data_IF_353570754186
#
_entry.id   IF_353570754186
#
_cell.length_a   1.000
_cell.length_b   1.000
_cell.length_c   1.000
_cell.angle_alpha   90.00
_cell.angle_beta   90.00
_cell.angle_gamma   90.00
#
_symmetry.space_group_name_H-M   'P 1'
#
loop_
_entity.id
_entity.type
_entity.pdbx_description
1 polymer ?
#
# COMPACT_ATOMS: atom_id res chain seq x y z
N UNK A 1 13.90 7.08 -11.71
CA UNK A 1 12.96 7.79 -11.08
C UNK A 1 12.09 6.16 -10.13
N UNK A 2 11.74 6.19 -9.28
CA UNK A 2 11.37 4.89 -8.59
C UNK A 2 9.94 4.59 -8.96
N UNK A 3 9.61 3.64 -9.32
CA UNK A 3 8.49 3.31 -9.91
C UNK A 3 7.45 2.98 -8.91
N UNK A 4 5.86 2.92 -9.27
CA UNK A 4 4.79 3.51 -8.48
C UNK A 4 4.64 1.89 -8.12
N UNK A 5 5.11 0.50 -8.52
CA UNK A 5 5.30 -0.18 -8.72
C UNK A 5 6.04 -1.22 -7.11
N UNK A 6 6.91 -0.09 -7.14
CA UNK A 6 8.25 -0.46 -5.44
C UNK A 6 7.59 -0.29 -4.46
N UNK A 7 6.71 0.80 -4.57
CA UNK A 7 5.77 1.76 -3.14
C UNK A 7 4.27 0.99 -3.20
N UNK A 8 4.07 0.22 -3.62
CA UNK A 8 2.97 -0.78 -3.44
C UNK A 8 4.05 -2.31 -2.91
N UNK A 9 4.65 -2.63 -3.51
CA UNK A 9 5.47 -3.70 -3.01
C UNK A 9 5.92 -3.24 -1.87
N UNK A 10 6.86 -2.42 -1.37
CA UNK A 10 6.98 -1.45 -0.26
C UNK A 10 6.13 -1.53 0.43
N UNK A 11 5.15 -1.18 0.39
CA UNK A 11 3.98 -0.93 1.65
C UNK A 11 3.76 -2.91 1.73
N UNK A 12 3.36 -3.76 0.92
CA UNK A 12 2.74 -4.84 1.05
C UNK A 12 3.91 -5.73 2.28
N UNK A 13 5.25 -5.42 1.29
CA UNK A 13 6.17 -6.08 2.80
C UNK A 13 6.19 -5.65 3.96
N UNK A 14 6.01 -3.98 3.95
CA UNK A 14 6.14 -3.57 5.67
C UNK A 14 4.47 -4.24 6.39
N UNK A 15 3.63 -4.09 5.73
CA UNK A 15 2.21 -4.36 6.15
C UNK A 15 2.05 -5.78 6.55
N UNK A 16 3.19 -7.13 5.58
CA UNK A 16 3.25 -8.16 6.28
C UNK A 16 4.20 -8.35 7.56
N UNK A 17 5.15 -7.69 7.64
CA UNK A 17 6.11 -7.71 8.84
C UNK A 17 5.64 -7.06 9.81
N UNK A 18 4.89 -5.96 9.65
CA UNK A 18 4.37 -4.97 10.86
C UNK A 18 3.00 -5.42 11.29
N UNK A 19 1.49 -6.13 11.02
CA UNK A 19 1.41 -7.38 11.24
C UNK A 19 1.52 -7.82 12.28
N UNK A 20 2.79 -8.80 11.47
CA UNK A 20 3.33 -10.48 12.36
C UNK A 20 4.48 -9.67 13.33
N UNK A 21 4.58 -9.06 13.52
CA UNK A 21 5.47 -8.29 14.75
C UNK A 21 4.57 -8.78 16.00
N UNK A 22 3.48 -8.45 16.61
CA UNK A 22 2.75 -7.96 17.58
C UNK A 22 2.53 -9.86 17.52
N UNK A 23 2.71 -10.94 16.98
CA UNK A 23 2.38 -12.28 16.92
C UNK A 23 3.27 -13.10 17.24
N UNK A 24 4.50 -12.51 16.97
CA UNK A 24 5.69 -13.32 16.80
C UNK A 24 7.30 -12.75 18.41
N UNK A 25 8.05 -13.34 18.40
CA UNK A 25 8.48 -13.49 19.57
C UNK A 25 8.11 -13.44 21.22
N UNK A 26 8.68 -13.14 22.28
CA UNK A 26 8.76 -13.64 23.55
C UNK A 26 7.58 -12.67 24.20
N UNK A 27 7.48 -11.57 23.36
CA UNK A 27 6.07 -10.45 23.95
C UNK A 27 4.87 -11.29 23.70
N UNK A 28 4.72 -12.34 22.53
CA UNK A 28 3.64 -12.55 22.35
C UNK A 28 2.80 -13.64 23.67
N UNK A 29 3.62 -13.65 24.73
CA UNK A 29 2.84 -14.39 25.87
C UNK A 29 1.30 -13.90 26.65
N UNK A 30 0.62 -12.93 25.81
CA UNK A 30 -0.53 -12.12 26.05
C UNK A 30 -1.77 -12.82 24.91
N UNK A 31 -1.36 -14.22 24.13
CA UNK A 31 -2.44 -14.48 22.92
C UNK A 31 -3.12 -13.69 22.62
N UNK A 32 -3.21 -12.86 22.07
CA UNK A 32 -3.18 -11.69 21.04
C UNK A 32 -4.61 -12.37 19.90
N UNK A 33 -5.57 -12.26 20.26
CA UNK A 33 -6.84 -12.89 19.11
C UNK A 33 -6.79 -12.70 17.88
N UNK A 34 -6.27 -13.47 17.12
CA UNK A 34 -5.85 -13.22 15.49
C UNK A 34 -7.62 -12.82 15.31
N UNK A 35 -8.82 -13.98 15.20
CA UNK A 35 -10.36 -12.93 15.10
C UNK A 35 -10.35 -11.81 15.07
N UNK A 36 -10.29 -11.10 16.65
CA UNK A 36 -10.65 -10.20 16.68
C UNK A 36 -9.68 -8.95 15.65
N UNK A 37 -8.77 -9.50 15.61
CA UNK A 37 -7.55 -8.23 14.56
C UNK A 37 -7.86 -8.55 13.02
N UNK A 38 -7.99 -10.22 12.67
CA UNK A 38 -9.26 -9.72 11.11
C UNK A 38 -10.31 -8.78 10.91
N UNK A 39 -10.97 -8.80 12.32
CA UNK A 39 -12.40 -7.86 12.16
C UNK A 39 -11.98 -6.96 12.46
N UNK A 40 -11.19 -6.07 13.40
CA UNK A 40 -10.91 -4.77 13.25
C UNK A 40 -9.74 -4.34 11.60
N UNK A 41 -9.20 -4.77 11.17
CA UNK A 41 -8.94 -4.67 9.36
C UNK A 41 -9.75 -4.42 8.79
N UNK A 42 -10.74 -5.35 8.59
CA UNK A 42 -11.61 -4.97 7.21
C UNK A 42 -12.38 -3.21 7.92
N UNK A 43 -12.93 -3.70 8.44
CA UNK A 43 -13.44 -1.87 9.12
C UNK A 43 -12.27 -0.89 9.44
N UNK A 44 -11.69 -1.00 9.82
CA UNK A 44 -10.09 0.16 9.56
C UNK A 44 -10.34 0.18 7.78
N UNK A 45 -9.96 -0.61 6.95
CA UNK A 45 -9.94 -0.29 5.62
C UNK A 45 -11.19 0.30 4.77
N UNK A 46 -12.01 -0.16 4.94
CA UNK A 46 -13.16 -0.13 4.53
C UNK A 46 -14.05 1.57 5.01
N UNK A 47 -13.51 2.12 5.38
CA UNK A 47 -13.66 3.58 5.82
C UNK A 47 -13.33 4.57 5.25
N UNK A 48 -11.95 4.41 5.13
CA UNK A 48 -11.33 5.25 3.27
C UNK A 48 -11.63 5.19 2.10
N UNK A 49 -11.92 3.14 2.40
CA UNK A 49 -12.31 2.98 0.79
C UNK A 49 -13.72 3.37 0.01
N UNK A 50 -14.42 2.92 0.88
CA UNK A 50 -16.34 3.65 0.73
C UNK A 50 -16.14 4.94 0.74
N UNK A 51 -15.31 5.92 1.68
CA UNK A 51 -15.63 7.44 1.40
C UNK A 51 -14.96 7.80 0.17
N UNK A 52 -13.70 7.21 -0.26
CA UNK A 52 -13.29 7.83 -1.51
C UNK A 52 -13.89 7.13 -2.83
N UNK A 53 -14.12 5.92 -2.92
CA UNK A 53 -15.22 5.16 -3.46
C UNK A 53 -16.67 6.53 -3.92
N UNK A 54 -17.17 6.34 -3.09
CA UNK A 54 -17.80 7.87 -3.50
C UNK A 54 -17.93 8.63 -4.04
N UNK A 55 -17.25 9.30 -3.17
CA UNK A 55 -16.15 10.85 -3.94
C UNK A 55 -16.08 11.03 -5.45
N UNK A 56 -15.28 9.68 -5.99
CA UNK A 56 -15.66 8.90 -6.98
C UNK A 56 -16.43 9.10 -8.19
N UNK A 57 -17.48 8.79 -7.77
CA UNK A 57 -18.44 8.31 -8.16
C UNK A 57 -19.40 9.61 -8.37
N UNK A 58 -19.61 10.41 -7.24
CA UNK A 58 -20.23 12.00 -7.56
C UNK A 58 -18.93 12.74 -8.62
N UNK A 59 -18.23 12.98 -8.28
CA UNK A 59 -17.10 13.69 -9.70
C UNK A 59 -17.21 13.01 -10.95
N UNK A 60 -17.48 11.63 -10.71
CA UNK A 60 -18.22 11.02 -12.19
C UNK A 60 -19.24 11.22 -12.59
N UNK A 61 -20.16 12.08 -11.98
CA UNK A 61 -21.43 12.24 -12.20
C UNK A 61 -22.14 13.63 -12.13
N UNK A 62 -20.71 14.26 -11.84
CA UNK A 62 -20.39 15.92 -11.76
C UNK A 62 -19.52 16.11 -13.39
N UNK A 63 -19.20 15.02 -14.14
CA UNK A 63 -18.37 15.35 -15.31
C UNK A 63 -16.65 16.40 -14.72
N UNK A 64 -17.00 15.80 -13.21
CA UNK A 64 -15.60 16.67 -13.05
C UNK A 64 -14.37 16.19 -13.22
N UNK A 65 -13.99 14.95 -13.72
CA UNK A 65 -12.99 14.95 -14.17
C UNK A 65 -12.23 15.27 -15.67
N UNK A 66 -11.01 15.73 -15.78
CA UNK A 66 -10.62 16.29 -16.84
C UNK A 66 -8.82 15.27 -17.51
N UNK A 67 -9.18 14.25 -17.03
CA UNK A 67 -7.69 13.26 -17.52
C UNK A 67 -8.14 13.30 -18.90
N UNK A 68 -8.72 12.38 -19.45
CA UNK A 68 -8.99 12.27 -20.82
C UNK A 68 -8.51 13.93 -21.33
N UNK A 69 -8.74 14.40 -21.81
CA UNK A 69 -8.49 16.36 -22.10
C UNK A 69 -6.99 16.16 -22.02
N UNK A 70 -6.22 16.55 -20.39
CA UNK A 70 -4.66 16.45 -20.24
C UNK A 70 -4.37 15.73 -20.49
N UNK A 71 -4.42 13.94 -20.88
CA UNK A 71 -3.99 12.95 -21.18
C UNK A 71 -3.61 13.30 -23.07
N UNK A 72 -4.35 13.86 -23.38
CA UNK A 72 -4.50 13.91 -25.18
C UNK A 72 -3.70 15.00 -25.36
N UNK A 73 -3.44 16.15 -24.33
CA UNK A 73 -2.22 16.97 -24.62
C UNK A 73 -0.76 16.82 -24.36
N UNK A 74 -0.97 15.73 -23.01
CA UNK A 74 0.35 15.43 -22.33
C UNK A 74 1.05 14.62 -22.87
N UNK A 75 0.50 13.60 -23.50
CA UNK A 75 0.69 12.44 -24.46
C UNK A 75 0.79 11.50 -23.22
N UNK A 76 0.50 11.48 -22.17
CA UNK A 76 0.41 10.23 -20.85
C UNK A 76 0.08 9.06 -21.21
N UNK A 77 0.36 8.23 -20.30
CA UNK A 77 0.19 6.77 -20.54
C UNK A 77 -1.50 6.77 -20.40
N UNK A 78 -1.73 5.61 -21.69
CA UNK A 78 -3.07 5.60 -21.97
C UNK A 78 -3.77 5.02 -20.65
N UNK A 79 -3.25 4.65 -19.90
CA UNK A 79 -4.25 4.17 -18.63
C UNK A 79 -4.88 5.31 -18.17
N UNK A 80 -4.10 6.58 -17.87
CA UNK A 80 -4.92 8.01 -17.25
C UNK A 80 -5.96 8.79 -18.29
N UNK A 81 -6.10 8.30 -19.23
CA UNK A 81 -7.30 8.36 -20.56
C UNK A 81 -8.19 7.63 -20.10
N UNK A 82 -8.18 6.54 -19.88
CA UNK A 82 -9.72 5.56 -19.56
C UNK A 82 -9.84 5.34 -18.46
N UNK A 83 -9.07 6.04 -17.57
CA UNK A 83 -9.63 6.41 -15.39
C UNK A 83 -10.98 7.23 -15.87
N UNK A 84 -12.27 6.80 -15.50
CA UNK A 84 -13.24 6.88 -15.32
C UNK A 84 -14.15 7.54 -16.54
N UNK A 85 -13.88 6.75 -17.58
CA UNK A 85 -14.50 6.53 -18.65
C UNK A 85 -15.76 5.92 -18.72
N UNK A 86 -16.03 5.31 -17.94
CA UNK A 86 -17.16 4.25 -17.74
C UNK A 86 -18.24 4.91 -16.77
N UNK A 87 -19.39 5.18 -17.92
CA UNK A 87 -20.81 5.54 -17.16
C UNK A 87 -21.30 4.02 -16.64
N UNK A 88 -21.45 4.90 -15.25
CA UNK A 88 -21.92 3.99 -14.11
C UNK A 88 -23.51 4.50 -13.54
N UNK A 89 -24.14 3.44 -13.44
CA UNK A 89 -25.46 3.77 -13.17
C UNK A 89 -25.51 3.41 -11.53
N UNK A 90 -26.74 4.64 -10.81
CA UNK A 90 -26.80 4.58 -9.21
C UNK A 90 -26.48 2.87 -8.94
N UNK A 91 -27.27 1.96 -9.28
CA UNK A 91 -27.40 0.59 -8.92
C UNK A 91 -26.41 0.00 -9.07
N UNK A 92 -25.18 -0.04 -10.15
CA UNK A 92 -24.00 -0.73 -10.41
C UNK A 92 -23.35 0.38 -9.50
N UNK A 93 -23.06 1.24 -8.87
CA UNK A 93 -22.31 2.28 -7.63
C UNK A 93 -22.70 1.16 -6.90
N UNK A 94 -23.86 1.02 -5.96
CA UNK A 94 -24.29 0.51 -4.63
C UNK A 94 -23.85 -1.34 -4.68
N UNK A 95 -24.55 -1.37 -5.86
CA UNK A 95 -23.67 -3.41 -6.06
C UNK A 95 -22.59 -2.76 -5.64
N UNK A 96 -21.69 -2.26 -6.62
CA UNK A 96 -19.82 -2.32 -6.06
C UNK A 96 -19.61 -2.09 -4.80
N UNK A 97 -20.05 -0.92 -4.04
CA UNK A 97 -20.27 -0.56 -2.86
C UNK A 97 -20.55 -1.70 -1.61
N UNK A 98 -21.58 -2.47 -1.97
CA UNK A 98 -22.17 -3.59 -1.21
C UNK A 98 -21.17 -4.59 -1.13
N UNK A 99 -21.27 -5.17 -2.33
CA UNK A 99 -20.54 -6.73 -2.76
C UNK A 99 -19.21 -6.70 -2.42
N UNK A 100 -18.75 -6.01 -3.89
CA UNK A 100 -17.68 -5.62 -4.57
C UNK A 100 -16.36 -4.54 -3.53
N UNK A 101 -16.81 -4.27 -2.67
CA UNK A 101 -15.80 -3.22 -2.06
C UNK A 101 -14.41 -3.21 -2.11
N UNK A 102 -14.10 -4.06 -2.12
CA UNK A 102 -12.84 -4.69 -1.81
C UNK A 102 -11.72 -5.42 -3.07
N UNK A 103 -12.87 -5.57 -4.43
CA UNK A 103 -12.39 -5.92 -5.72
C UNK A 103 -13.06 -5.17 -6.90
N UNK A 104 -13.41 -4.21 -6.68
CA UNK A 104 -14.01 -3.63 -8.25
C UNK A 104 -13.94 -2.12 -7.83
N UNK A 105 -13.45 -1.28 -6.58
CA UNK A 105 -13.60 -0.15 -6.43
C UNK A 105 -12.89 0.99 -7.12
N UNK A 106 -11.74 0.06 -7.59
CA UNK A 106 -10.95 0.72 -8.74
C UNK A 106 -11.23 1.49 -9.36
N UNK A 107 -12.48 0.91 -10.59
CA UNK A 107 -13.15 1.38 -11.47
C UNK A 107 -13.72 3.03 -10.61
N UNK A 108 -13.69 3.30 -9.38
CA UNK A 108 -14.19 4.61 -8.70
C UNK A 108 -13.11 5.36 -8.25
N UNK A 109 -12.35 5.04 -8.08
CA UNK A 109 -11.54 5.18 -7.67
C UNK A 109 -9.58 4.39 -7.90
N UNK A 110 -8.97 4.74 -8.85
CA UNK A 110 -7.99 3.70 -9.44
C UNK A 110 -7.20 3.42 -8.09
N UNK A 111 -6.61 3.78 -6.90
CA UNK A 111 -5.57 3.17 -6.24
C UNK A 111 -6.66 2.22 -5.16
N UNK A 112 -7.43 1.94 -5.24
CA UNK A 112 -8.33 1.53 -3.93
C UNK A 112 -8.11 -0.39 -5.03
N UNK A 113 -7.13 -0.54 -6.02
CA UNK A 113 -6.88 -1.88 -6.20
C UNK A 113 -6.32 -2.30 -5.14
N UNK A 114 -5.56 -1.92 -4.61
CA UNK A 114 -4.76 -2.17 -3.38
C UNK A 114 -4.92 -2.00 -2.19
N UNK A 115 -6.05 -1.98 -1.64
CA UNK A 115 -6.79 -2.00 -0.29
C UNK A 115 -7.09 -3.35 -0.32
N UNK A 116 -7.95 -4.03 -1.57
CA UNK A 116 -8.26 -5.51 -1.55
C UNK A 116 -7.15 -6.44 -1.64
N UNK A 117 -5.86 -6.30 -2.24
CA UNK A 117 -4.74 -7.14 -1.66
C UNK A 117 -4.16 -6.69 -0.09
N UNK A 118 -4.81 -5.27 0.38
CA UNK A 118 -3.73 -5.19 1.74
C UNK A 118 -4.75 -6.00 2.79
N UNK A 119 -6.12 -6.03 2.47
CA UNK A 119 -7.32 -6.58 3.24
C UNK A 119 -7.50 -8.15 3.17
N UNK A 120 -7.04 -8.69 1.90
CA UNK A 120 -6.61 -10.07 1.68
C UNK A 120 -5.25 -10.51 1.99
N UNK A 121 -4.11 -10.14 1.71
CA UNK A 121 -2.53 -10.30 2.36
C UNK A 121 -2.62 -10.06 3.84
N UNK A 122 -3.83 -9.22 4.69
CA UNK A 122 -4.14 -9.13 5.94
C UNK A 122 -4.11 -10.79 6.15
N UNK A 123 -5.12 -11.11 5.84
CA UNK A 123 -6.06 -12.60 6.13
C UNK A 123 -4.72 -13.49 5.87
N UNK A 124 -4.15 -13.42 4.85
CA UNK A 124 -3.26 -14.55 4.65
C UNK A 124 -2.42 -14.65 5.65
N UNK A 125 -1.69 -13.22 6.04
CA UNK A 125 -0.22 -13.33 7.27
C UNK A 125 -1.03 -14.05 8.55
N UNK A 126 -2.57 -13.31 8.87
CA UNK A 126 -2.74 -13.97 9.91
C UNK A 126 -3.50 -15.16 10.33
N UNK A 127 -3.90 -16.20 8.98
CA UNK A 127 -4.08 -17.41 8.56
C UNK A 127 -3.23 -18.08 8.77
N UNK A 128 -1.50 -17.61 8.36
CA UNK A 128 -0.16 -18.65 8.58
C UNK A 128 0.36 -18.60 9.78
N UNK A 129 -0.05 -17.14 10.66
CA UNK A 129 0.39 -17.04 11.95
C UNK A 129 -0.55 -17.62 13.00
N UNK A 130 -1.48 -18.08 12.80
CA UNK A 130 -2.84 -18.99 13.46
C UNK A 130 -2.61 -20.62 13.28
N UNK A 131 -2.10 -20.73 11.90
CA UNK A 131 -1.29 -22.37 11.81
C UNK A 131 -0.52 -22.67 12.08
N UNK A 132 0.75 -21.61 11.98
CA UNK A 132 1.99 -22.53 12.12
C UNK A 132 3.19 -21.34 12.65
N UNK A 133 2.96 -20.52 13.76
CA UNK A 133 3.49 -19.74 14.82
C UNK A 133 4.02 -20.70 15.53
N UNK A 134 3.37 -20.89 16.19
CA UNK A 134 4.14 -22.05 17.34
C UNK A 134 4.41 -23.53 17.17
N UNK A 135 4.80 -23.53 15.79
CA UNK A 135 5.18 -24.95 14.68
C UNK A 135 6.72 -24.75 14.27
N UNK A 136 7.32 -26.26 14.52
CA UNK A 136 8.87 -25.43 13.86
C UNK A 136 8.47 -26.02 12.01
N UNK A 137 7.64 -26.01 11.45
CA UNK A 137 7.30 -26.10 10.35
C UNK A 137 7.14 -24.86 9.40
N UNK A 138 6.99 -23.74 10.54
CA UNK A 138 6.66 -22.29 9.99
C UNK A 138 7.40 -22.06 8.83
N UNK A 139 8.63 -22.35 8.68
CA UNK A 139 9.63 -21.73 7.57
C UNK A 139 9.00 -22.37 6.54
N UNK A 140 9.14 -23.99 6.49
CA UNK A 140 8.68 -24.36 4.93
C UNK A 140 6.92 -23.80 4.83
N UNK A 141 6.20 -23.85 5.84
CA UNK A 141 4.81 -23.13 5.77
C UNK A 141 5.21 -21.56 4.73
N UNK A 142 5.98 -20.87 4.94
CA UNK A 142 6.61 -19.70 4.32
C UNK A 142 6.35 -19.96 3.30
N UNK A 143 8.10 -21.04 2.93
CA UNK A 143 8.37 -21.03 1.73
C UNK A 143 7.53 -21.78 0.80
N UNK A 144 6.78 -22.76 1.69
CA UNK A 144 5.39 -22.82 0.27
C UNK A 144 4.47 -21.97 0.02
N UNK A 145 4.26 -21.37 0.57
CA UNK A 145 3.21 -19.89 0.50
C UNK A 145 3.27 -19.40 -0.79
N UNK A 146 4.94 -18.73 -0.45
CA UNK A 146 5.96 -18.04 -1.36
C UNK A 146 5.89 -18.86 -2.64
N UNK A 147 6.14 -20.49 -3.23
CA UNK A 147 6.41 -20.90 -4.09
C UNK A 147 4.13 -20.95 -4.68
N UNK A 148 3.48 -21.23 -3.82
CA UNK A 148 2.15 -21.13 -4.38
C UNK A 148 1.34 -20.14 -5.15
N UNK A 149 1.99 -18.53 -4.13
CA UNK A 149 1.73 -17.38 -4.12
C UNK A 149 2.67 -17.24 -5.69
N UNK A 150 3.44 -17.64 -6.33
CA UNK A 150 4.32 -17.46 -7.06
C UNK A 150 4.06 -16.26 -8.18
N UNK A 151 4.34 -14.64 -8.39
CA UNK A 151 3.81 -14.14 -9.43
C UNK A 151 3.12 -13.12 -8.59
N UNK A 152 2.47 -13.22 -7.79
CA UNK A 152 1.87 -12.40 -7.06
C UNK A 152 1.75 -11.33 -6.21
N UNK A 153 1.50 -10.63 -6.08
CA UNK A 153 1.58 -9.64 -4.57
C UNK A 153 1.42 -9.96 -3.32
N UNK A 154 0.92 -10.89 -3.07
CA UNK A 154 0.79 -11.56 -1.83
C UNK A 154 1.99 -12.66 -1.13
N UNK A 155 3.30 -12.72 -2.17
CA UNK A 155 4.52 -12.80 -2.05
C UNK A 155 5.22 -12.08 -1.09
N UNK A 156 4.64 -10.20 -1.08
CA UNK A 156 5.03 -9.39 -0.37
C UNK A 156 4.63 -9.37 1.31
N UNK A 157 3.11 -10.06 1.26
CA UNK A 157 3.10 -10.52 2.38
C UNK A 157 3.64 -11.38 3.02
N UNK A 158 4.09 -12.58 2.54
CA UNK A 158 4.57 -14.02 3.40
C UNK A 158 6.34 -12.91 3.39
N UNK A 159 6.85 -12.54 2.53
CA UNK A 159 8.36 -12.14 2.76
C UNK A 159 8.09 -11.09 3.78
N UNK A 160 7.18 -10.04 4.60
CA UNK A 160 7.39 -9.47 5.03
C UNK A 160 7.24 -10.36 6.59
N UNK A 161 6.48 -11.41 6.64
CA UNK A 161 6.03 -11.98 7.58
C UNK A 161 7.24 -12.98 7.53
N UNK A 162 7.82 -13.62 7.15
CA UNK A 162 9.37 -14.32 7.00
C UNK A 162 10.17 -13.55 7.65
N UNK A 163 10.34 -12.16 7.16
CA UNK A 163 11.30 -11.35 7.56
C UNK A 163 11.48 -10.36 9.27
N UNK A 164 9.93 -10.36 9.35
CA UNK A 164 9.82 -10.79 11.19
C UNK A 164 9.80 -11.54 12.07
N UNK A 165 9.96 -12.73 11.65
CA UNK A 165 9.91 -14.13 12.05
C UNK A 165 11.36 -14.18 12.52
N UNK A 166 12.45 -13.69 11.41
CA UNK A 166 13.76 -14.15 11.12
C UNK A 166 14.46 -12.56 12.53
N UNK A 167 13.71 -11.36 12.18
CA UNK A 167 13.77 -10.32 13.35
C UNK A 167 13.35 -10.51 14.68
N UNK A 168 12.70 -11.37 14.76
CA UNK A 168 12.23 -11.70 16.10
C UNK A 168 12.60 -12.95 17.07
N UNK A 169 12.81 -14.09 16.05
CA UNK A 169 13.09 -15.50 16.14
C UNK A 169 15.01 -16.08 16.30
N UNK A 170 15.52 -15.27 15.47
CA UNK A 170 16.52 -16.00 15.19
C UNK A 170 18.11 -15.13 15.60
N UNK A 171 18.34 -15.82 16.78
CA UNK A 171 19.45 -15.07 17.50
C UNK A 171 20.73 -14.32 16.67
N UNK A 172 20.67 -12.99 17.20
CA UNK A 172 21.87 -12.19 16.49
C UNK A 172 21.51 -11.18 14.88
N UNK A 173 20.01 -12.03 14.85
CA UNK A 173 19.71 -11.49 13.42
C UNK A 173 19.33 -10.00 13.97
N UNK A 174 19.04 -8.84 14.95
CA UNK A 174 19.05 -7.62 15.30
C UNK A 174 19.93 -7.38 15.32
N UNK A 175 21.38 -7.79 15.77
CA UNK A 175 22.73 -7.23 16.03
C UNK A 175 23.10 -6.96 14.82
N UNK A 176 23.22 -8.06 13.81
CA UNK A 176 23.78 -8.15 12.89
C UNK A 176 23.11 -7.11 11.88
N UNK A 177 21.81 -6.80 12.12
CA UNK A 177 21.28 -5.97 10.71
C UNK A 177 21.37 -4.37 11.39
N UNK A 178 21.74 -4.25 12.87
CA UNK A 178 22.33 -3.14 12.87
C UNK A 178 23.14 -2.43 13.09
N UNK A 179 24.48 -3.21 12.05
CA UNK A 179 25.80 -2.53 11.89
C UNK A 179 26.02 -2.04 10.70
N UNK A 180 26.06 -0.68 10.38
CA UNK A 180 26.13 0.18 9.95
C UNK A 180 26.14 -0.15 8.68
N UNK A 181 27.48 -0.65 8.29
CA UNK A 181 27.68 -1.04 6.12
C UNK A 181 26.57 -2.00 6.01
N UNK A 182 26.23 -2.49 6.82
CA UNK A 182 24.97 -3.79 6.57
C UNK A 182 23.28 -3.13 6.17
N UNK A 183 23.22 -2.14 6.89
CA UNK A 183 22.03 -1.48 7.07
C UNK A 183 22.23 -0.47 5.40
N UNK A 184 23.62 -0.14 5.78
CA UNK A 184 23.98 0.82 4.19
C UNK A 184 23.68 0.00 3.00
N UNK A 185 24.14 -1.16 2.80
CA UNK A 185 24.31 -2.31 1.45
C UNK A 185 22.83 -2.27 1.74
N UNK A 186 22.45 -3.17 2.40
CA UNK A 186 20.78 -3.51 1.62
C UNK A 186 19.96 -1.83 1.30
N UNK A 187 20.31 -0.75 1.91
CA UNK A 187 19.51 0.32 1.34
C UNK A 187 20.13 0.87 0.08
N UNK A 188 21.37 0.92 -0.28
CA UNK A 188 21.93 1.02 -1.30
C UNK A 188 21.49 -0.19 -2.68
N UNK A 189 21.64 -1.20 -2.32
CA UNK A 189 21.33 -3.00 -3.10
C UNK A 189 19.58 -2.25 -3.18
N UNK A 190 18.18 -2.01 -2.17
CA UNK A 190 17.17 -1.84 -2.32
C UNK A 190 16.81 -0.78 -3.33
N UNK A 191 17.59 0.66 -3.09
CA UNK A 191 17.30 1.50 -4.04
C UNK A 191 17.59 1.38 -5.26
N UNK A 192 18.92 0.94 -5.77
CA UNK A 192 19.11 0.23 -7.14
C UNK A 192 17.91 -0.66 -7.27
N UNK A 193 18.12 -1.61 -6.86
CA UNK A 193 16.75 -2.16 -7.98
C UNK A 193 15.37 -1.89 -7.45
N UNK A 194 15.25 -0.73 -6.67
CA UNK A 194 13.95 0.06 -7.06
C UNK A 194 13.70 0.94 -8.02
N UNK A 195 14.91 1.02 -8.75
CA UNK A 195 15.00 1.85 -9.83
C UNK A 195 14.29 0.96 -10.80
N UNK A 196 14.45 -0.32 -10.83
CA UNK A 196 14.05 -1.04 -12.43
C UNK A 196 13.17 -0.67 -12.78
N UNK A 197 12.93 -0.68 -13.93
CA UNK A 197 11.71 -0.25 -14.68
C UNK A 197 11.18 -1.43 -14.86
N UNK A 198 10.09 -1.35 -14.91
CA UNK A 198 8.65 -2.27 -14.48
C UNK A 198 8.12 -2.75 -15.38
N UNK A 199 8.13 -2.11 -16.89
CA UNK A 199 6.85 -2.02 -17.71
C UNK A 199 8.01 -1.86 -19.14
N UNK A 200 9.63 -2.41 -19.36
CA UNK A 200 10.14 -1.80 -20.36
C UNK A 200 10.40 -2.99 -20.85
N UNK A 201 9.58 -3.18 -22.66
CA UNK A 201 9.77 -4.20 -23.40
C UNK A 201 11.28 -4.82 -23.50
N UNK A 202 11.51 -6.68 -23.30
CA UNK A 202 12.61 -7.29 -22.97
C UNK A 202 14.05 -6.43 -23.91
N UNK A 203 13.83 -5.71 -24.93
CA UNK A 203 15.07 -5.26 -25.69
C UNK A 203 15.10 -3.95 -25.34
N UNK A 204 14.05 -2.72 -24.51
CA UNK A 204 14.66 -1.63 -23.88
C UNK A 204 15.09 -1.83 -22.39
N UNK A 205 14.82 -3.00 -22.05
CA UNK A 205 15.66 -3.21 -20.96
C UNK A 205 16.91 -3.59 -21.09
N UNK A 206 17.20 -4.66 -22.01
CA UNK A 206 18.70 -4.96 -22.48
C UNK A 206 19.14 -3.73 -22.97
N UNK A 207 18.77 -2.51 -23.03
CA UNK A 207 19.48 -1.62 -23.41
C UNK A 207 19.41 -0.42 -21.87
N UNK A 208 19.20 -0.75 -20.94
CA UNK A 208 19.02 -0.05 -19.92
C UNK A 208 20.28 -0.70 -18.90
N UNK A 209 20.43 0.40 -17.83
CA UNK A 209 21.61 -0.34 -17.16
C UNK A 209 21.27 -1.00 -16.17
N UNK A 210 20.03 -1.42 -16.43
CA UNK A 210 19.47 -2.96 -15.65
C UNK A 210 19.98 -4.03 -16.64
N UNK A 211 20.12 -4.32 -17.89
CA UNK A 211 19.73 -5.34 -19.02
C UNK A 211 20.84 -6.20 -18.39
N UNK A 212 21.56 -6.09 -17.39
CA UNK A 212 22.19 -7.57 -17.23
C UNK A 212 21.77 -8.38 -15.92
N UNK A 213 20.68 -7.60 -15.40
CA UNK A 213 20.03 -8.45 -14.78
C UNK A 213 18.51 -9.85 -15.47
N UNK A 214 19.15 -10.94 -15.11
CA UNK A 214 17.77 -11.66 -15.34
C UNK A 214 16.36 -11.34 -14.96
N UNK A 215 15.42 -12.32 -16.05
CA UNK A 215 14.50 -11.79 -15.54
C UNK A 215 13.95 -12.65 -14.60
N UNK A 216 13.03 -11.96 -13.31
CA UNK A 216 12.16 -12.35 -12.35
C UNK A 216 11.07 -12.56 -12.13
N UNK A 217 10.17 -13.28 -12.76
CA UNK A 217 9.09 -13.38 -13.24
C UNK A 217 8.49 -13.79 -12.02
N UNK A 218 9.11 -14.95 -11.25
CA UNK A 218 8.76 -15.60 -9.87
C UNK A 218 8.24 -14.85 -8.86
N UNK A 219 9.13 -13.36 -9.02
CA UNK A 219 8.47 -12.55 -8.13
C UNK A 219 7.26 -11.52 -8.31
N UNK A 220 6.00 -11.86 -7.46
CA UNK A 220 4.98 -10.85 -7.80
C UNK A 220 5.61 -9.41 -7.53
N UNK A 221 6.17 -8.38 -8.98
CA UNK A 221 6.55 -6.99 -8.65
C UNK A 221 7.74 -7.13 -9.53
N UNK A 222 8.40 -8.01 -9.47
CA UNK A 222 9.83 -8.84 -9.56
C UNK A 222 10.64 -8.07 -8.67
N UNK A 223 11.90 -7.36 -9.34
CA UNK A 223 12.71 -6.86 -8.53
C UNK A 223 12.49 -5.37 -8.17
N UNK A 224 11.07 -4.82 -7.62
CA UNK A 224 10.78 -3.87 -6.86
C UNK A 224 10.14 -4.39 -5.83
N UNK A 225 10.06 -5.96 -5.72
CA UNK A 225 9.43 -6.41 -4.54
C UNK A 225 11.12 -6.76 -3.62
N UNK A 226 12.08 -7.36 -4.89
CA UNK A 226 12.96 -7.38 -3.98
C UNK A 226 13.48 -6.33 -3.07
N UNK A 227 13.90 -5.07 -3.89
CA UNK A 227 14.14 -3.79 -3.62
C UNK A 227 13.77 -3.65 -2.20
N UNK A 228 12.15 -3.97 -2.37
CA UNK A 228 11.33 -3.30 -1.09
C UNK A 228 11.81 -3.90 0.70
N UNK A 229 11.94 -5.72 -0.12
CA UNK A 229 12.41 -6.11 0.93
C UNK A 229 13.87 -5.64 1.40
N UNK A 230 14.68 -5.08 0.60
CA UNK A 230 16.57 -5.00 1.32
C UNK A 230 16.26 -3.19 1.77
N UNK A 231 15.68 -2.61 1.11
CA UNK A 231 14.85 -1.48 1.81
C UNK A 231 14.08 -1.37 3.44
N UNK A 232 13.39 -1.95 3.29
CA UNK A 232 13.04 -2.49 4.84
C UNK A 232 13.91 -2.94 5.97
N UNK A 233 14.82 -3.76 5.22
CA UNK A 233 15.85 -4.59 6.02
C UNK A 233 16.92 -3.36 6.14
N UNK A 234 17.46 -2.58 5.30
CA UNK A 234 18.39 -1.07 6.25
C UNK A 234 17.92 -0.19 6.31
N UNK A 235 16.58 0.09 6.61
CA UNK A 235 15.53 1.11 7.08
C UNK A 235 15.66 0.32 9.03
N UNK A 236 15.52 -0.86 8.83
CA UNK A 236 15.86 -1.48 10.55
C UNK A 236 16.82 -1.16 11.38
N UNK A 237 17.73 -1.33 10.11
CA UNK A 237 19.27 -1.70 10.49
C UNK A 237 19.61 -0.28 10.34
N UNK A 238 18.89 0.76 10.06
CA UNK A 238 19.47 2.22 10.71
C UNK A 238 19.36 2.83 11.18
N UNK A 239 20.25 3.54 12.14
CA UNK A 239 19.70 4.32 13.54
C UNK A 239 18.95 5.39 13.58
N UNK A 240 20.38 5.81 12.31
CA UNK A 240 20.45 7.35 11.51
C UNK A 240 18.88 7.35 10.73
N UNK A 241 18.34 6.07 9.83
CA UNK A 241 16.88 6.51 9.50
C UNK A 241 15.99 6.40 10.28
N UNK A 242 15.67 5.73 11.09
CA UNK A 242 15.05 5.07 12.20
C UNK A 242 14.84 7.29 12.51
N UNK A 243 15.88 7.61 13.19
CA UNK A 243 15.61 8.97 13.74
C UNK A 243 14.74 10.15 13.05
N UNK A 244 14.97 10.05 11.86
CA UNK A 244 14.84 10.98 10.56
C UNK A 244 13.44 10.90 10.14
N UNK A 245 13.02 9.26 10.34
CA UNK A 245 11.55 8.92 9.87
C UNK A 245 10.72 9.32 11.27
N UNK A 246 11.09 8.75 12.15
CA UNK A 246 10.26 9.87 13.83
C UNK A 246 10.46 10.83 13.31
N UNK A 247 11.07 11.28 13.27
CA UNK A 247 10.53 13.72 13.25
C UNK A 247 9.11 14.00 13.13
N UNK A 248 8.86 14.43 14.48
CA UNK A 248 7.40 14.80 14.11
C UNK A 248 6.77 15.54 12.94
N UNK A 249 6.92 15.82 11.32
CA UNK A 249 6.99 16.04 10.69
C UNK A 249 6.65 14.78 9.64
N UNK A 250 7.24 14.05 9.43
CA UNK A 250 7.22 12.70 8.93
C UNK A 250 6.57 11.87 9.48
N UNK A 251 6.34 11.64 10.77
CA UNK A 251 5.51 10.92 11.79
C UNK A 251 4.28 11.16 10.96
N UNK A 252 3.89 12.68 11.04
CA UNK A 252 2.38 13.31 10.55
C UNK A 252 1.91 12.85 8.99
N UNK A 253 3.16 13.20 7.98
CA UNK A 253 3.16 12.58 6.67
C UNK A 253 2.62 10.53 6.74
N UNK A 254 3.59 10.12 7.58
CA UNK A 254 2.94 8.79 7.94
C UNK A 254 1.45 8.66 8.06
N UNK A 255 0.88 9.54 9.24
CA UNK A 255 -0.25 9.43 10.21
C UNK A 255 -1.48 9.62 8.83
N UNK A 256 -1.30 10.46 8.00
CA UNK A 256 -2.30 11.42 6.60
C UNK A 256 -1.80 10.16 5.57
N UNK A 257 -1.02 9.28 5.57
CA UNK A 257 -0.67 8.40 4.10
C UNK A 257 -1.75 7.77 3.63
N UNK A 258 -2.40 7.08 4.51
CA UNK A 258 -3.55 6.10 3.87
C UNK A 258 -4.79 7.23 3.51
N UNK A 259 -5.09 7.91 3.71
CA UNK A 259 -6.30 9.25 3.44
C UNK A 259 -5.80 9.61 1.91
N UNK A 260 -4.08 10.08 2.01
CA UNK A 260 -3.40 11.38 0.99
C UNK A 260 -3.24 9.88 -0.14
N UNK A 261 -3.11 8.51 -0.21
CA UNK A 261 -3.19 7.65 -1.00
C UNK A 261 -4.49 7.70 -1.65
N UNK A 262 -5.13 7.21 -0.90
CA UNK A 262 -7.06 7.26 -1.23
C UNK A 262 -7.35 8.31 -1.69
N UNK A 263 -7.17 9.45 -2.02
CA UNK A 263 -7.21 10.36 -2.13
C UNK A 263 -6.66 11.35 -3.71
N UNK A 264 -5.28 10.91 -3.54
CA UNK A 264 -4.41 11.84 -4.85
C UNK A 264 -4.84 11.49 -5.96
N UNK A 265 -5.46 10.39 -6.26
CA UNK A 265 -5.74 10.18 -7.95
C UNK A 265 -7.44 10.97 -8.05
N UNK A 266 -7.90 11.35 -6.79
CA UNK A 266 -9.11 12.24 -7.28
C UNK A 266 -8.37 13.65 -7.24
N UNK A 267 -7.85 14.14 -6.77
CA UNK A 267 -7.45 15.37 -7.01
C UNK A 267 -6.48 15.49 -8.09
N UNK A 268 -6.33 14.56 -8.67
CA UNK A 268 -4.90 14.68 -10.12
C UNK A 268 -6.60 14.62 -11.33
N UNK A 269 -7.08 13.75 -11.64
CA UNK A 269 -7.89 13.61 -12.45
C UNK A 269 -9.01 14.90 -12.76
N UNK A 270 -9.40 15.06 -11.32
CA UNK A 270 -9.85 16.34 -11.39
C UNK A 270 -9.49 17.97 -11.08
N UNK A 271 -9.29 18.31 -10.09
CA UNK A 271 -9.05 19.87 -9.87
C UNK A 271 -7.02 20.02 -10.44
N UNK A 272 -5.88 18.68 -10.33
CA UNK A 272 -4.93 19.49 -11.02
C UNK A 272 -5.11 18.77 -12.43
N UNK A 273 -5.97 18.23 -13.38
CA UNK A 273 -6.24 18.27 -14.99
C UNK A 273 -6.88 19.83 -14.70
N UNK A 274 -7.89 19.88 -14.51
CA UNK A 274 -8.56 20.85 -14.69
C UNK A 274 -7.79 22.29 -14.83
N UNK A 275 -7.01 22.48 -13.52
CA UNK A 275 -5.82 24.30 -13.61
C UNK A 275 -5.37 23.86 -14.67
N UNK A 276 -4.59 22.78 -15.11
CA UNK A 276 -3.64 22.66 -15.71
C UNK A 276 -3.80 23.11 -17.23
N UNK A 277 -5.14 22.79 -17.66
CA UNK A 277 -6.01 23.17 -18.91
C UNK A 277 -6.09 24.82 -19.35
N UNK A 278 -6.46 24.82 -17.60
CA UNK A 278 -6.88 26.51 -17.54
C UNK A 278 -6.06 27.36 -17.98
N UNK A 279 -4.78 26.88 -17.32
CA UNK A 279 -3.36 27.51 -17.33
C UNK A 279 -2.60 27.68 -18.52
N UNK A 280 -2.65 26.37 -19.86
CA UNK A 280 -2.02 26.03 -20.67
C UNK A 280 -2.05 27.22 -21.67
N UNK A 281 -2.79 28.08 -22.29
CA UNK A 281 -2.59 28.94 -22.99
C UNK A 281 -2.55 30.31 -22.58
N UNK A 282 -2.13 30.47 -21.04
CA UNK A 282 -1.90 31.61 -20.85
C UNK A 282 -0.38 31.59 -20.24
N UNK A 283 0.09 30.63 -19.63
CA UNK A 283 1.65 30.25 -18.96
C UNK A 283 2.46 29.32 -19.92
N UNK A 284 1.75 28.71 -20.90
CA UNK A 284 2.47 27.71 -21.68
C UNK A 284 2.42 26.44 -20.85
N UNK A 285 2.99 25.26 -21.44
CA UNK A 285 2.75 23.76 -20.79
C UNK A 285 3.90 23.71 -19.78
N UNK A 286 4.84 24.34 -19.67
CA UNK A 286 5.93 23.56 -18.36
C UNK A 286 5.42 24.61 -17.12
N UNK A 287 4.84 26.03 -17.21
CA UNK A 287 4.35 26.87 -16.58
C UNK A 287 3.40 26.17 -16.05
N UNK A 288 2.19 25.69 -16.86
CA UNK A 288 0.92 24.79 -16.75
C UNK A 288 1.36 23.94 -15.62
N UNK A 289 2.23 22.91 -15.98
CA UNK A 289 2.56 22.01 -15.34
C UNK A 289 3.03 21.93 -13.88
N UNK A 290 4.30 23.33 -13.67
CA UNK A 290 4.16 23.58 -12.32
C UNK A 290 3.35 24.13 -11.73
N UNK A 291 2.75 25.02 -12.28
CA UNK A 291 1.88 25.48 -11.14
C UNK A 291 0.65 24.62 -10.79
N UNK A 292 0.03 24.07 -11.80
CA UNK A 292 -0.90 23.08 -11.33
C UNK A 292 -0.20 21.63 -10.28
N UNK A 293 0.95 21.07 -10.29
CA UNK A 293 1.24 20.27 -9.37
C UNK A 293 1.82 21.25 -7.85
N UNK A 294 2.14 22.13 -7.79
CA UNK A 294 2.35 22.86 -6.53
C UNK A 294 1.05 23.38 -6.18
N UNK A 295 -0.22 23.60 -6.85
CA UNK A 295 -1.54 24.02 -6.28
C UNK A 295 -2.30 22.70 -5.79
N UNK A 296 -1.75 21.74 -6.80
CA UNK A 296 -2.50 20.18 -6.04
C UNK A 296 -1.99 19.53 -4.71
N UNK A 297 -0.48 19.64 -4.67
CA UNK A 297 0.01 19.64 -3.02
C UNK A 297 -0.92 20.64 -2.37
N UNK A 298 -0.61 21.60 -2.13
CA UNK A 298 -1.71 22.61 -1.29
C UNK A 298 -3.21 22.29 -1.28
N UNK A 299 -3.50 21.48 -1.89
CA UNK A 299 -4.80 21.10 -1.92
C UNK A 299 -4.97 19.89 -1.41
N UNK A 300 -3.93 18.35 -1.82
CA UNK A 300 -4.30 17.28 -1.45
C UNK A 300 -3.53 17.16 0.13
N UNK A 301 -2.72 17.87 0.44
CA UNK A 301 -2.45 17.51 2.01
C UNK A 301 -3.75 18.13 3.22
N UNK A 302 -4.36 19.35 2.85
CA UNK A 302 -5.73 19.70 3.45
C UNK A 302 -6.49 18.16 3.37
N UNK A 303 -6.94 18.18 2.63
CA UNK A 303 -7.64 17.37 1.78
C UNK A 303 -7.85 15.58 2.55
N UNK A 304 -6.51 15.47 2.65
CA UNK A 304 -5.67 14.11 3.36
C UNK A 304 -6.29 13.96 4.68
N UNK A 305 -5.55 15.80 5.46
CA UNK A 305 -6.07 15.89 6.58
C UNK A 305 -7.69 15.58 6.95
N UNK A 306 -8.29 16.29 6.42
CA UNK A 306 -9.90 16.18 6.75
C UNK A 306 -10.02 14.59 6.35
N UNK A 307 -9.68 14.11 5.59
CA UNK A 307 -10.22 12.37 5.41
C UNK A 307 -9.74 11.91 6.86
N UNK A 308 -8.47 11.95 7.26
CA UNK A 308 -7.64 11.23 8.31
C UNK A 308 -8.52 11.53 9.47
N UNK A 309 -9.15 13.07 9.49
CA UNK A 309 -9.62 13.51 10.78
C UNK A 309 -11.46 12.62 10.95
N UNK A 310 -12.04 12.69 9.78
CA UNK A 310 -13.16 12.69 10.14
C UNK A 310 -13.88 11.15 9.52
N UNK A 311 -12.88 10.25 8.81
CA UNK A 311 -13.39 9.22 8.37
C UNK A 311 -12.32 8.37 8.61
N UNK A 312 -10.93 8.46 8.88
CA UNK A 312 -9.89 7.40 9.33
C UNK A 312 -10.17 7.09 10.36
N UNK A 313 -9.84 8.26 11.09
CA UNK A 313 -9.84 8.02 12.62
C UNK A 313 -11.38 7.74 13.77
N UNK A 314 -12.37 8.09 12.94
CA UNK A 314 -13.79 7.40 13.28
C UNK A 314 -13.44 5.83 13.06
N UNK A 315 -13.22 5.63 11.80
CA UNK A 315 -12.96 4.11 11.43
C UNK A 315 -12.20 3.22 12.30
N UNK A 316 -10.75 3.69 12.49
CA UNK A 316 -9.85 3.24 13.54
C UNK A 316 -10.82 2.76 14.74
N UNK A 317 -11.43 3.79 15.88
CA UNK A 317 -12.12 3.83 16.56
C UNK A 317 -13.39 2.59 16.64
N UNK A 318 -14.00 2.94 15.82
CA UNK A 318 -15.18 1.58 15.04
C UNK A 318 -14.33 0.67 15.23
N UNK A 319 -13.18 0.22 14.83
CA UNK A 319 -12.55 -1.62 14.35
C UNK A 319 -12.57 -1.87 15.81
N UNK A 320 -11.56 -0.93 16.69
CA UNK A 320 -11.36 -1.04 17.32
C UNK A 320 -13.08 -1.68 18.69
N UNK A 321 -13.74 -0.82 18.93
CA UNK A 321 -15.00 -1.38 19.27
C UNK A 321 -15.16 -3.08 19.00
N UNK A 322 -15.66 -2.89 17.56
CA UNK A 322 -15.84 -4.34 17.05
C UNK A 322 -14.80 -5.40 17.73
N UNK A 323 -13.57 -5.01 17.76
CA UNK A 323 -13.07 -6.15 18.46
C UNK A 323 -13.49 -6.38 19.54
N UNK A 324 -13.52 -5.36 20.27
CA UNK A 324 -13.80 -5.70 21.89
C UNK A 324 -15.03 -6.80 22.20
N UNK A 325 -16.35 -6.12 21.10
CA UNK A 325 -17.23 -6.54 21.35
C UNK A 325 -16.95 -8.71 20.73
N UNK A 326 -16.27 -8.71 19.61
CA UNK A 326 -15.70 -9.79 18.95
C UNK A 326 -15.36 -10.92 19.90
N UNK A 327 -14.20 -10.57 21.10
CA UNK A 327 -13.57 -10.90 22.13
C UNK A 327 -14.57 -11.01 23.26
N UNK A 328 -15.59 -10.35 23.43
CA UNK A 328 -16.82 -10.29 24.50
C UNK A 328 -17.27 -11.59 24.37
N UNK A 329 -17.94 -12.02 23.16
CA UNK A 329 -18.73 -13.05 22.68
C UNK A 329 -17.67 -14.06 22.34
N UNK A 330 -17.05 -14.49 21.83
CA UNK A 330 -16.03 -15.42 22.16
C UNK A 330 -15.50 -15.60 23.92
N UNK A 331 -15.42 -15.39 24.64
CA UNK A 331 -15.05 -15.61 26.16
C UNK A 331 -16.35 -16.04 26.84
N UNK A 332 -17.88 -15.84 26.14
CA UNK A 332 -18.83 -15.77 26.84
C UNK A 332 -19.73 -16.80 26.31
N UNK A 333 -18.83 -17.42 25.29
CA UNK A 333 -19.36 -19.12 24.42
C UNK A 333 -18.14 -20.11 25.04
N UNK A 334 -17.32 -19.26 25.96
CA UNK A 334 -15.97 -20.64 26.27
C UNK A 334 -16.25 -20.86 27.76
N UNK A 335 -17.38 -20.32 28.55
CA UNK A 335 -17.62 -20.24 29.76
C UNK A 335 -19.21 -20.89 29.72
N UNK A 336 -19.94 -21.52 28.58
CA UNK A 336 -20.77 -21.97 28.77
C UNK A 336 -20.41 -23.56 28.06
#
# INVERSE_FOLDING_TARGET
>A
MFSGRFTVCLFFVLSGFVLSLRYLGVVAAGNPDLGASIAKRTFRLAGLLLTTATLGYVLMCADLFFNNEVAAVTGSSPWFSYMWATDLSLGAFLHILVFDAFSKTDVLNPPLWTIGYELYGSFLTFGLLLFFRKTRLRFIAYAAALVLLQGSYYQCFVLGLFLADIYQNVSGAREWLSRPAVGASFLIAGLLLAGSPAYLPPEALDQSAYGFLPQLDMLGGGYSTLGAVLVLLGTIGSAWLHRFLTRPAIAFLGTISFALYSSHMLVQGSFTSWLFLLLLERVGYDGSALLATMASLVVMFPAAWLLWRWVDVPAIRLSSWVGVQFLARVQSKSKA
#
